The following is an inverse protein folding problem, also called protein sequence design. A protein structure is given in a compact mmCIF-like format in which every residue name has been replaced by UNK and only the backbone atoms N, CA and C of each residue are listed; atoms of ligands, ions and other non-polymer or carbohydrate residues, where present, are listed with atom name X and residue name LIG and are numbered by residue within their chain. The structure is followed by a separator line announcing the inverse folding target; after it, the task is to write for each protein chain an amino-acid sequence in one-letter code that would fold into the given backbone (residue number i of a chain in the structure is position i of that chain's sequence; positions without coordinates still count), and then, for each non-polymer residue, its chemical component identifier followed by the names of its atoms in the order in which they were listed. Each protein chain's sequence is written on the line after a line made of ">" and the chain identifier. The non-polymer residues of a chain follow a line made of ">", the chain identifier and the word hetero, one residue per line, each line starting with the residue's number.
data_IF_305610328954
#
_entry.id   IF_305610328954
#
_cell.length_a   1.000
_cell.length_b   1.000
_cell.length_c   1.000
_cell.angle_alpha   90.00
_cell.angle_beta   90.00
_cell.angle_gamma   90.00
#
_symmetry.space_group_name_H-M   'P 1'
#
loop_
_entity.id
_entity.type
_entity.pdbx_description
1 polymer ?
#
# COMPACT_ATOMS: atom_id res chain seq x y z
N UNK A 1 43.26 0.99 -26.04
CA UNK A 1 42.21 1.26 -24.68
C UNK A 1 42.80 0.41 -23.50
N UNK A 2 42.78 1.46 -22.58
CA UNK A 2 43.34 0.94 -21.29
C UNK A 2 42.33 0.46 -20.48
N UNK A 3 42.86 -0.72 -19.59
CA UNK A 3 42.05 -1.89 -18.98
C UNK A 3 41.14 -1.43 -18.28
N UNK A 4 41.65 -0.30 -17.44
CA UNK A 4 40.42 -0.04 -16.88
C UNK A 4 39.43 0.64 -16.87
N UNK A 5 39.40 1.08 -18.33
CA UNK A 5 38.05 1.34 -19.02
C UNK A 5 37.08 -0.34 -19.68
N UNK A 6 38.07 -0.92 -20.04
CA UNK A 6 36.57 -2.40 -20.13
C UNK A 6 36.94 -2.97 -18.80
N UNK A 7 37.35 -2.56 -18.05
CA UNK A 7 36.59 -3.35 -17.12
C UNK A 7 35.34 -2.40 -16.37
N UNK A 8 35.13 -1.38 -16.23
CA UNK A 8 34.00 -0.46 -15.94
C UNK A 8 33.26 -0.63 -16.73
N UNK A 9 33.41 -0.68 -18.11
CA UNK A 9 32.54 -0.84 -19.17
C UNK A 9 31.57 -2.28 -18.83
N UNK A 10 32.41 -3.18 -18.77
CA UNK A 10 31.79 -4.26 -18.04
C UNK A 10 31.47 -4.36 -16.69
N UNK A 11 31.81 -4.12 -15.97
CA UNK A 11 30.96 -3.41 -14.46
C UNK A 11 29.20 -3.09 -15.34
N UNK A 12 29.30 -1.80 -15.76
CA UNK A 12 28.31 -1.05 -16.33
C UNK A 12 27.25 -2.03 -17.30
N UNK A 13 27.80 -2.82 -18.21
CA UNK A 13 26.85 -4.17 -18.81
C UNK A 13 26.56 -4.97 -18.04
N UNK A 14 26.70 -5.20 -17.23
CA UNK A 14 26.04 -6.65 -15.95
C UNK A 14 25.33 -5.83 -14.95
N UNK A 15 25.67 -4.52 -14.54
CA UNK A 15 24.59 -3.74 -13.49
C UNK A 15 23.41 -3.65 -14.52
N UNK A 16 23.25 -3.16 -16.07
CA UNK A 16 22.62 -3.04 -16.84
C UNK A 16 21.66 -4.16 -17.29
N UNK A 17 22.36 -5.23 -17.38
CA UNK A 17 21.61 -6.71 -17.50
C UNK A 17 20.74 -7.60 -16.53
N UNK A 18 21.24 -6.96 -15.14
CA UNK A 18 20.47 -7.34 -13.78
C UNK A 18 19.27 -6.64 -13.71
N UNK A 19 19.53 -5.12 -14.26
CA UNK A 19 18.11 -4.51 -13.78
C UNK A 19 17.18 -4.80 -15.04
N UNK A 20 17.61 -4.97 -16.36
CA UNK A 20 16.67 -5.21 -17.35
C UNK A 20 15.75 -6.96 -17.11
N UNK A 21 17.14 -7.68 -16.08
CA UNK A 21 16.37 -9.15 -15.89
C UNK A 21 15.01 -8.86 -14.59
N UNK A 22 15.51 -8.23 -13.65
CA UNK A 22 14.65 -7.78 -12.67
C UNK A 22 13.52 -6.51 -12.55
N UNK A 23 13.79 -5.73 -13.38
CA UNK A 23 12.63 -4.65 -13.92
C UNK A 23 11.95 -4.84 -14.73
N UNK A 24 12.62 -5.10 -16.11
CA UNK A 24 11.82 -5.14 -17.31
C UNK A 24 11.29 -6.46 -17.71
N UNK A 25 11.83 -7.52 -17.60
CA UNK A 25 11.46 -8.71 -18.28
C UNK A 25 9.99 -9.45 -17.08
N UNK A 26 9.69 -9.38 -16.09
CA UNK A 26 8.84 -9.42 -15.10
C UNK A 26 7.75 -8.46 -15.42
N UNK A 27 7.64 -7.12 -16.16
CA UNK A 27 6.32 -6.79 -16.75
C UNK A 27 5.82 -7.50 -18.14
N UNK A 28 6.63 -8.24 -18.84
CA UNK A 28 5.77 -8.61 -19.74
C UNK A 28 6.01 -9.98 -19.82
N UNK A 29 6.54 -10.61 -18.77
CA UNK A 29 6.70 -12.23 -18.96
C UNK A 29 5.67 -12.39 -17.82
N UNK A 30 3.67 -13.13 -17.78
CA UNK A 30 3.40 -13.57 -16.40
C UNK A 30 3.81 -14.85 -15.80
N UNK A 31 4.74 -15.30 -16.08
CA UNK A 31 5.45 -16.97 -15.40
C UNK A 31 6.66 -16.49 -15.14
N UNK A 32 7.21 -15.03 -15.43
CA UNK A 32 8.16 -14.47 -13.90
C UNK A 32 7.51 -14.20 -13.27
N UNK A 33 6.70 -13.09 -13.34
CA UNK A 33 5.99 -12.29 -12.48
C UNK A 33 5.22 -12.84 -11.59
N UNK A 34 4.92 -14.39 -11.82
CA UNK A 34 4.56 -15.23 -10.85
C UNK A 34 5.87 -15.43 -9.64
N UNK A 35 6.98 -16.33 -10.32
CA UNK A 35 7.79 -16.74 -9.33
C UNK A 35 9.15 -16.04 -8.86
N UNK A 36 9.29 -14.61 -9.01
CA UNK A 36 9.46 -13.94 -8.20
C UNK A 36 9.04 -12.50 -7.73
N UNK A 37 7.77 -12.16 -8.40
CA UNK A 37 7.01 -11.38 -7.52
C UNK A 37 5.58 -11.54 -7.11
N UNK A 38 5.35 -13.19 -7.02
CA UNK A 38 4.23 -13.71 -6.67
C UNK A 38 2.82 -13.46 -7.24
N UNK A 39 3.17 -12.85 -8.65
CA UNK A 39 2.02 -12.02 -9.17
C UNK A 39 1.15 -10.81 -9.39
N UNK A 40 2.53 -10.45 -8.55
CA UNK A 40 2.38 -8.86 -8.07
C UNK A 40 3.25 -8.05 -9.40
N UNK A 41 2.88 -6.68 -9.71
CA UNK A 41 3.54 -6.19 -10.23
C UNK A 41 5.06 -5.89 -9.88
N UNK A 42 6.18 -5.56 -10.03
CA UNK A 42 7.32 -5.39 -9.95
C UNK A 42 7.26 -4.13 -9.59
N UNK A 43 6.85 -3.09 -9.80
CA UNK A 43 6.33 -2.13 -9.20
C UNK A 43 5.27 -1.82 -8.82
N UNK A 44 5.33 -1.46 -7.30
CA UNK A 44 4.35 -0.82 -6.50
C UNK A 44 3.84 -0.05 -6.46
N UNK A 45 2.44 0.47 -7.68
CA UNK A 45 1.93 1.52 -7.62
C UNK A 45 1.57 2.23 -7.02
N UNK A 46 1.52 3.08 -6.43
CA UNK A 46 0.58 4.09 -4.93
C UNK A 46 -0.86 4.30 -5.77
N UNK A 47 -1.88 4.90 -4.92
CA UNK A 47 -3.07 4.49 -4.76
C UNK A 47 -3.39 5.36 -6.43
N UNK A 48 -3.03 6.70 -6.46
CA UNK A 48 -3.19 7.69 -7.58
C UNK A 48 -2.92 6.85 -8.45
N UNK A 49 -1.91 5.76 -8.69
CA UNK A 49 -2.06 5.32 -10.15
C UNK A 49 -2.39 4.02 -10.41
N UNK A 50 -3.50 3.59 -9.20
CA UNK A 50 -3.97 2.23 -9.20
C UNK A 50 -5.64 2.58 -9.48
N UNK A 51 -5.71 3.94 -8.91
CA UNK A 51 -7.23 3.64 -8.25
C UNK A 51 -7.76 3.15 -6.82
N UNK A 52 -8.18 4.15 -6.19
CA UNK A 52 -8.74 3.96 -4.97
C UNK A 52 -9.14 5.03 -4.13
N UNK A 53 -9.41 4.66 -2.99
CA UNK A 53 -9.70 5.34 -1.55
C UNK A 53 -8.85 5.53 -0.70
N UNK A 54 -8.01 6.69 0.24
CA UNK A 54 -7.61 6.85 1.06
C UNK A 54 -8.84 7.76 2.38
N UNK A 55 -8.90 7.02 3.61
CA UNK A 55 -10.26 7.36 3.98
C UNK A 55 -9.26 7.86 5.66
N UNK A 56 -8.87 9.07 5.89
CA UNK A 56 -8.58 9.44 7.23
C UNK A 56 -9.42 9.51 7.99
N UNK A 57 -9.51 8.40 9.34
CA UNK A 57 -10.18 8.93 10.70
C UNK A 57 -9.36 9.36 11.56
N UNK A 58 -9.75 10.89 11.52
CA UNK A 58 -8.79 11.78 12.66
C UNK A 58 -9.81 12.00 14.14
N UNK A 59 -9.84 11.78 15.07
CA UNK A 59 -10.77 12.10 16.27
C UNK A 59 -10.29 13.86 16.21
N UNK A 60 -10.91 14.33 17.16
CA UNK A 60 -10.64 15.70 17.71
C UNK A 60 -9.75 15.94 18.12
N UNK A 61 -9.18 15.15 18.99
CA UNK A 61 -7.72 14.99 19.91
C UNK A 61 -7.46 13.72 19.71
N UNK A 62 -6.32 13.86 19.97
CA UNK A 62 -5.08 12.59 19.84
C UNK A 62 -5.32 11.44 21.34
N UNK A 63 -5.63 10.21 20.36
CA UNK A 63 -6.36 9.07 21.14
C UNK A 63 -5.29 8.00 20.90
N UNK A 64 -5.42 7.22 22.45
CA UNK A 64 -4.60 6.19 22.73
C UNK A 64 -4.82 5.01 21.51
N UNK A 65 -3.78 4.48 21.58
CA UNK A 65 -2.97 3.16 20.57
C UNK A 65 -4.64 1.61 20.81
N UNK A 66 -4.69 1.79 22.27
CA UNK A 66 -6.28 0.88 22.11
C UNK A 66 -6.98 0.78 21.69
N UNK A 67 -7.24 2.42 21.75
CA UNK A 67 -8.91 2.84 20.92
C UNK A 67 -9.27 2.79 19.51
N UNK A 68 -7.71 3.04 18.96
CA UNK A 68 -7.64 3.27 17.36
C UNK A 68 -7.59 1.57 17.09
N UNK A 69 -7.35 0.72 17.98
CA UNK A 69 -7.23 -0.99 17.37
C UNK A 69 -8.24 -1.58 17.85
N UNK A 70 -9.39 -1.17 18.73
CA UNK A 70 -10.57 -1.58 19.01
C UNK A 70 -11.51 -0.63 17.04
N UNK A 71 -11.13 0.39 17.55
CA UNK A 71 -11.86 1.12 16.10
C UNK A 71 -11.61 0.36 15.08
N UNK A 72 -10.44 0.20 14.83
CA UNK A 72 -9.81 -0.73 13.43
C UNK A 72 -10.05 -2.28 13.24
N UNK A 73 -10.39 -2.80 14.43
CA UNK A 73 -11.01 -4.28 14.33
C UNK A 73 -12.23 -4.19 14.41
N UNK A 74 -13.10 -2.99 14.30
CA UNK A 74 -14.52 -3.03 14.39
C UNK A 74 -14.63 -2.91 12.75
N UNK A 75 -14.07 -1.50 12.20
CA UNK A 75 -14.38 -1.35 10.79
C UNK A 75 -14.09 -2.25 9.94
N UNK A 76 -12.66 -3.19 10.02
CA UNK A 76 -12.51 -4.59 9.13
C UNK A 76 -13.20 -5.71 9.28
N UNK A 77 -13.78 -5.68 10.31
CA UNK A 77 -14.89 -6.79 10.46
C UNK A 77 -16.16 -6.73 9.84
N UNK A 78 -16.57 -4.78 9.98
CA UNK A 78 -18.05 -4.42 8.92
C UNK A 78 -17.21 -4.35 7.78
N UNK A 79 -16.49 -4.04 7.24
CA UNK A 79 -15.78 -4.24 5.27
C UNK A 79 -15.84 -5.69 5.04
N UNK A 80 -15.41 -6.84 5.53
CA UNK A 80 -14.87 -7.99 5.50
C UNK A 80 -16.72 -8.78 5.32
N UNK A 81 -17.84 -8.23 6.32
CA UNK A 81 -18.99 -8.43 5.56
C UNK A 81 -19.34 -7.88 4.26
N UNK A 82 -19.10 -6.80 3.90
CA UNK A 82 -19.16 -6.31 2.32
C UNK A 82 -18.53 -7.01 1.55
N UNK A 83 -17.94 -8.51 1.84
CA UNK A 83 -17.14 -9.34 0.68
C UNK A 83 -16.30 -8.43 0.37
N UNK A 84 -15.94 -7.23 0.29
CA UNK A 84 -14.59 -6.14 -0.13
C UNK A 84 -12.99 -6.73 0.58
N UNK A 85 -12.09 -6.69 -0.26
CA UNK A 85 -10.80 -7.19 0.05
C UNK A 85 -10.39 -6.17 1.12
N UNK A 86 -9.72 -6.71 2.01
CA UNK A 86 -9.33 -6.16 3.80
C UNK A 86 -8.48 -5.18 3.20
N UNK A 87 -9.34 -3.82 3.82
CA UNK A 87 -8.19 -2.47 3.76
C UNK A 87 -6.76 -2.39 4.48
N UNK A 88 -5.90 -1.76 3.67
CA UNK A 88 -4.54 -1.13 4.35
C UNK A 88 -5.02 -0.47 5.41
N UNK A 89 -4.89 -0.93 6.45
CA UNK A 89 -4.91 0.17 8.25
C UNK A 89 -3.39 0.71 8.94
N UNK A 90 -3.22 2.01 8.63
CA UNK A 90 -1.77 2.62 9.41
C UNK A 90 -2.29 3.84 10.46
N UNK A 91 -1.55 3.59 11.10
CA UNK A 91 -1.85 4.59 12.38
C UNK A 91 -1.60 6.08 11.70
N UNK A 92 -1.82 7.09 11.98
CA UNK A 92 -1.71 8.65 11.56
C UNK A 92 -1.16 9.59 12.65
N UNK A 93 0.18 9.94 12.34
CA UNK A 93 0.89 10.49 12.85
C UNK A 93 1.99 9.89 13.86
N UNK A 94 2.82 10.52 14.25
CA UNK A 94 4.07 10.02 15.25
C UNK A 94 3.32 9.68 16.87
N UNK A 95 3.92 8.38 16.98
CA UNK A 95 3.50 8.42 18.78
C UNK A 95 3.61 9.70 19.82
N UNK A 96 2.90 10.16 20.47
CA UNK A 96 3.42 11.58 21.59
C UNK A 96 3.88 10.08 22.88
N UNK A 97 4.29 10.72 23.74
CA UNK A 97 4.93 10.02 24.70
C UNK A 97 4.01 9.46 25.47
N UNK A 98 2.97 9.22 25.32
CA UNK A 98 1.87 8.66 26.08
C UNK A 98 0.82 7.40 25.10
N UNK A 99 1.77 6.89 23.90
CA UNK A 99 1.20 6.18 22.67
C UNK A 99 0.25 6.68 22.47
N UNK A 100 -0.38 8.35 22.11
CA UNK A 100 -1.09 8.40 21.75
C UNK A 100 -1.50 8.74 20.04
N UNK A 101 -1.91 8.74 19.03
CA UNK A 101 -2.06 8.74 17.79
C UNK A 101 -3.43 10.15 17.00
N UNK A 102 -2.81 10.40 16.26
CA UNK A 102 -3.74 11.18 15.37
C UNK A 102 -5.23 11.06 15.06
N UNK A 103 -4.69 9.71 14.82
CA UNK A 103 -6.39 8.95 13.65
C UNK A 103 -5.71 7.39 13.01
N UNK A 104 -6.54 6.89 12.23
CA UNK A 104 -6.46 5.87 11.27
C UNK A 104 -6.49 6.26 10.05
N UNK A 105 -5.69 5.66 9.03
CA UNK A 105 -5.86 5.74 7.42
C UNK A 105 -6.08 4.56 7.42
N UNK A 106 -7.36 4.38 6.32
CA UNK A 106 -7.88 3.08 5.55
C UNK A 106 -8.07 3.51 4.42
N UNK A 107 -6.94 2.26 3.59
CA UNK A 107 -6.44 2.31 1.83
C UNK A 107 -7.00 1.25 1.00
N UNK A 108 -8.12 1.47 0.44
CA UNK A 108 -8.72 0.62 -0.74
C UNK A 108 -8.40 0.80 -1.42
N UNK A 109 -8.45 -0.72 -2.28
CA UNK A 109 -7.85 -1.14 -4.03
C UNK A 109 -8.57 -0.47 -4.78
N UNK A 110 -10.10 -0.20 -4.49
CA UNK A 110 -10.64 0.20 -5.76
C UNK A 110 -11.67 1.13 -5.61
N UNK A 111 -12.02 1.89 -6.62
CA UNK A 111 -13.36 3.51 -6.22
C UNK A 111 -14.87 1.98 -5.91
N UNK A 112 -14.94 1.26 -6.39
CA UNK A 112 -16.08 0.53 -6.34
C UNK A 112 -16.14 -0.08 -5.18
N UNK A 113 -15.32 -0.48 -4.21
CA UNK A 113 -15.10 -0.96 -2.84
C UNK A 113 -15.61 0.07 -1.82
N UNK A 114 -14.94 1.09 -2.52
CA UNK A 114 -14.99 2.46 -1.51
C UNK A 114 -16.51 3.05 -0.98
N UNK A 115 -17.61 2.56 -2.74
CA UNK A 115 -18.77 3.68 -2.95
C UNK A 115 -19.83 2.49 -2.08
N UNK A 116 -19.64 0.92 -2.06
CA UNK A 116 -19.98 0.08 -0.92
C UNK A 116 -19.61 0.01 -0.04
N UNK A 117 -18.78 0.89 1.01
CA UNK A 117 -18.40 1.17 2.22
C UNK A 117 -18.82 2.22 2.16
N UNK A 118 -18.90 3.27 1.88
CA UNK A 118 -19.71 4.54 1.81
C UNK A 118 -21.43 4.47 1.79
N UNK A 119 -22.30 3.50 0.86
CA UNK A 119 -23.11 3.59 0.96
C UNK A 119 -23.90 2.33 1.92
N UNK A 120 -23.61 1.59 2.61
CA UNK A 120 -22.93 0.63 3.53
C UNK A 120 -22.92 1.97 4.95
N UNK A 121 -22.80 3.13 4.72
CA UNK A 121 -22.74 3.83 6.07
C UNK A 121 -21.38 3.36 7.47
N UNK A 122 -20.76 2.45 6.29
CA UNK A 122 -19.61 2.30 7.97
C UNK A 122 -18.71 3.04 8.38
N UNK A 123 -18.15 4.30 7.31
CA UNK A 123 -17.37 5.22 7.44
C UNK A 123 -18.61 6.43 7.03
N UNK A 124 -19.04 7.29 8.23
CA UNK A 124 -19.86 8.31 7.51
C UNK A 124 -19.02 9.32 7.46
N UNK A 125 -19.11 10.17 6.34
CA UNK A 125 -18.74 11.16 5.93
C UNK A 125 -18.96 12.51 7.24
N UNK A 126 -20.27 12.61 7.35
CA UNK A 126 -20.59 13.39 8.89
C UNK A 126 -21.36 12.82 9.88
N UNK A 127 -21.00 13.17 10.95
CA UNK A 127 -21.74 12.68 12.06
C UNK A 127 -22.60 13.83 11.94
#
# INVERSE_FOLDING_TARGET
>A
MRRDLQWKTWLILVLVFIVVIYAVVPIFSPALKQKFFKGQDPLRRGLDLKGGLEVILAPDYRVERRVLSEVQTHLLRAVKELGISEPTVNLMGKANDNNRYEGLVFKFNSQDEVERVIRARIIKDKL
#
